data_IF_636643797479
#
_entry.id   IF_636643797479
#
_cell.length_a   1.000
_cell.length_b   1.000
_cell.length_c   1.000
_cell.angle_alpha   90.00
_cell.angle_beta   90.00
_cell.angle_gamma   90.00
#
_symmetry.space_group_name_H-M   'P 1'
#
loop_
_entity.id
_entity.type
_entity.pdbx_description
1 polymer ?
#
# COMPACT_ATOMS: atom_id res chain seq x y z
N UNK A 1 24.45 -24.19 4.35
CA UNK A 1 22.76 -24.53 4.60
C UNK A 1 22.22 -24.42 3.93
N UNK A 2 21.25 -24.58 3.09
CA UNK A 2 20.98 -23.83 1.75
C UNK A 2 19.18 -23.88 2.56
N UNK A 3 18.77 -23.28 2.70
CA UNK A 3 17.37 -23.04 3.00
C UNK A 3 16.58 -22.55 1.37
N UNK A 4 15.68 -23.55 0.84
CA UNK A 4 15.15 -23.34 0.35
C UNK A 4 13.59 -22.18 0.30
N UNK A 5 13.61 -21.16 0.00
CA UNK A 5 12.36 -20.43 0.17
C UNK A 5 11.30 -20.52 -1.19
N UNK A 6 10.45 -20.54 -0.31
CA UNK A 6 9.33 -20.82 -1.65
C UNK A 6 8.35 -19.12 -1.38
N UNK A 7 8.85 -18.49 -2.80
CA UNK A 7 8.03 -17.62 -3.08
C UNK A 7 6.35 -18.09 -3.12
N UNK A 8 5.61 -17.51 -2.35
CA UNK A 8 4.36 -17.38 -2.64
C UNK A 8 3.78 -15.82 -2.81
N UNK A 9 3.37 -16.01 -3.85
CA UNK A 9 2.70 -14.89 -4.37
C UNK A 9 0.83 -14.63 -3.78
N UNK A 10 1.47 -13.58 -3.07
CA UNK A 10 0.00 -13.00 -2.60
C UNK A 10 -0.99 -12.78 -3.28
N UNK A 11 -2.45 -13.55 -3.40
CA UNK A 11 -3.25 -13.02 -4.19
C UNK A 11 -4.40 -12.35 -3.07
N UNK A 12 -4.80 -10.94 -3.64
CA UNK A 12 -5.49 -10.44 -2.65
C UNK A 12 -6.75 -10.89 -3.01
N UNK A 13 -7.71 -11.79 -2.29
CA UNK A 13 -9.22 -12.22 -2.88
C UNK A 13 -10.20 -11.39 -1.83
N UNK A 14 -10.68 -10.25 -2.53
CA UNK A 14 -11.47 -9.53 -1.45
C UNK A 14 -13.24 -10.38 -1.98
N UNK A 15 -13.90 -11.12 -1.09
CA UNK A 15 -14.69 -11.23 -1.23
C UNK A 15 -15.74 -10.65 -0.50
N UNK A 16 -17.26 -9.73 -0.79
CA UNK A 16 -17.78 -8.80 0.67
C UNK A 16 -18.95 -9.62 0.26
N UNK A 17 -19.51 -10.46 1.31
CA UNK A 17 -20.41 -10.77 1.49
C UNK A 17 -21.78 -10.14 1.92
N UNK A 18 -22.46 -9.93 1.43
CA UNK A 18 -23.62 -9.08 1.48
C UNK A 18 -25.19 -9.52 1.49
N UNK A 19 -25.39 -10.19 2.49
CA UNK A 19 -26.85 -11.15 2.72
C UNK A 19 -27.61 -9.90 2.39
N UNK A 20 -28.98 -10.22 1.67
CA UNK A 20 -29.96 -9.74 1.33
C UNK A 20 -30.94 -10.47 2.08
N UNK A 21 -31.52 -9.83 2.84
CA UNK A 21 -32.99 -10.44 3.74
C UNK A 21 -34.00 -9.53 2.77
N UNK A 22 -34.82 -9.82 2.20
CA UNK A 22 -36.29 -9.05 2.09
C UNK A 22 -36.92 -9.40 2.71
N UNK A 23 -37.62 -7.87 3.31
CA UNK A 23 -39.03 -7.81 4.00
C UNK A 23 -39.65 -6.72 4.03
N UNK A 24 -41.03 -6.59 2.81
CA UNK A 24 -40.95 -5.81 2.45
C UNK A 24 -42.42 -5.36 3.88
N UNK A 25 -43.09 -4.21 4.07
CA UNK A 25 -42.98 -3.36 5.02
C UNK A 25 -43.70 -2.21 4.66
N UNK A 26 -44.64 -2.18 3.86
CA UNK A 26 -45.39 -0.58 3.67
C UNK A 26 -46.01 0.26 4.97
N UNK A 27 -45.49 1.60 5.21
CA UNK A 27 -45.27 2.18 6.21
C UNK A 27 -45.42 4.16 5.92
N UNK A 28 -46.24 4.51 6.07
CA UNK A 28 -46.14 6.06 5.53
C UNK A 28 -45.33 6.82 6.19
N UNK A 29 -44.91 7.94 5.60
CA UNK A 29 -43.95 8.63 5.73
C UNK A 29 -44.05 10.04 6.56
N UNK A 30 -43.82 10.32 7.40
CA UNK A 30 -43.99 11.20 8.80
C UNK A 30 -42.52 11.64 8.38
N UNK A 31 -41.53 12.00 7.61
CA UNK A 31 -40.12 12.64 7.51
C UNK A 31 -40.74 14.03 8.31
N UNK A 32 -40.59 13.76 9.25
CA UNK A 32 -40.39 15.29 10.26
C UNK A 32 -38.63 15.81 9.83
N UNK A 33 -38.50 16.71 9.07
CA UNK A 33 -37.18 17.55 8.26
C UNK A 33 -36.98 18.31 9.87
N UNK A 34 -35.40 18.25 10.27
CA UNK A 34 -34.96 18.69 10.81
C UNK A 34 -35.45 20.51 10.11
N UNK A 35 -35.88 21.22 10.78
CA UNK A 35 -35.07 22.74 10.59
C UNK A 35 -34.00 23.18 10.91
N UNK A 36 -33.49 24.16 9.85
CA UNK A 36 -32.49 24.74 10.25
C UNK A 36 -30.79 23.49 10.12
N UNK A 37 -30.60 23.76 8.74
CA UNK A 37 -29.14 24.01 8.41
C UNK A 37 -29.10 24.55 7.46
N UNK A 38 -29.50 25.76 6.53
CA UNK A 38 -29.41 26.06 4.88
C UNK A 38 -27.52 26.75 5.55
N UNK A 39 -26.90 25.97 5.26
CA UNK A 39 -25.12 26.15 5.13
C UNK A 39 -25.46 26.16 3.58
N UNK A 40 -25.65 27.69 2.80
CA UNK A 40 -25.46 27.70 1.38
C UNK A 40 -24.24 28.08 0.98
N UNK A 41 -23.08 27.00 1.73
CA UNK A 41 -21.66 26.95 1.02
C UNK A 41 -22.49 25.82 0.10
N UNK A 42 -22.00 26.24 -1.15
CA UNK A 42 -21.45 24.93 -2.18
C UNK A 42 -20.97 23.89 -2.04
N UNK A 43 -21.31 22.78 -2.05
CA UNK A 43 -20.50 21.53 -2.01
C UNK A 43 -19.41 21.89 -1.85
N UNK A 44 -18.26 21.52 -0.85
CA UNK A 44 -17.06 21.97 -1.03
C UNK A 44 -16.72 21.59 -2.49
N UNK A 45 -15.45 22.25 -3.42
CA UNK A 45 -14.80 21.45 -4.51
C UNK A 45 -13.89 20.57 -4.04
N UNK A 46 -13.80 19.57 -4.57
CA UNK A 46 -13.05 18.11 -5.22
C UNK A 46 -11.75 18.49 -4.61
N UNK A 47 -11.32 20.04 -5.03
CA UNK A 47 -9.92 20.41 -4.42
C UNK A 47 -9.68 20.41 -2.64
N UNK A 48 -11.14 21.40 -1.81
CA UNK A 48 -11.22 21.00 -0.90
C UNK A 48 -11.00 19.95 0.27
N UNK A 49 -12.36 18.93 -0.63
CA UNK A 49 -12.32 16.88 0.27
C UNK A 49 -11.05 16.24 -0.07
N UNK A 50 -10.72 16.61 -0.98
CA UNK A 50 -9.25 15.78 -1.16
C UNK A 50 -8.10 15.91 -0.32
N UNK A 51 -8.52 17.96 0.53
CA UNK A 51 -7.45 18.23 0.45
C UNK A 51 -6.39 19.21 -0.23
N UNK A 52 -5.59 20.24 -0.23
CA UNK A 52 -5.00 20.44 -0.91
C UNK A 52 -3.43 19.21 -0.52
N UNK A 53 -3.35 18.13 -1.38
CA UNK A 53 -2.21 17.78 -1.90
C UNK A 53 -1.15 19.04 -2.19
N UNK A 54 -0.90 20.07 -0.75
CA UNK A 54 0.48 20.93 -0.90
C UNK A 54 1.54 19.69 -1.10
N UNK A 55 1.54 19.55 -2.27
CA UNK A 55 2.81 19.27 -3.19
C UNK A 55 3.85 21.07 -2.74
N UNK A 56 4.72 20.73 -1.82
CA UNK A 56 5.18 21.59 -0.80
C UNK A 56 6.37 21.62 -1.94
N UNK A 57 5.87 21.95 -3.08
CA UNK A 57 6.40 22.98 -4.29
C UNK A 57 5.82 24.19 -4.28
N UNK A 58 6.81 24.93 -3.61
CA UNK A 58 6.97 26.49 -3.98
C UNK A 58 8.54 26.08 -4.10
N UNK A 59 8.74 25.31 -5.40
CA UNK A 59 9.90 25.35 -6.02
C UNK A 59 9.94 26.37 -7.23
N UNK A 60 10.49 27.03 -7.27
CA UNK A 60 10.73 27.93 -8.14
C UNK A 60 10.40 27.99 -9.90
N UNK A 61 9.96 28.36 -10.31
CA UNK A 61 9.75 27.89 -11.67
C UNK A 61 11.08 27.53 -12.69
N UNK A 62 12.12 27.40 -12.37
CA UNK A 62 12.80 26.39 -13.23
C UNK A 62 12.25 25.22 -13.31
N UNK A 63 11.47 25.56 -14.93
CA UNK A 63 11.55 24.36 -15.76
C UNK A 63 11.54 23.18 -15.27
N UNK A 64 10.42 22.21 -15.06
CA UNK A 64 10.48 20.85 -14.71
C UNK A 64 11.03 19.85 -15.85
N UNK A 65 12.13 19.00 -15.93
CA UNK A 65 12.59 18.84 -17.31
C UNK A 65 11.39 17.59 -18.25
N UNK A 66 11.55 17.92 -19.17
CA UNK A 66 10.73 17.52 -19.87
C UNK A 66 10.77 15.66 -19.48
N UNK A 67 9.40 15.66 -18.74
CA UNK A 67 8.66 14.04 -18.54
C UNK A 67 8.27 12.72 -19.13
N UNK A 68 8.93 12.06 -19.56
CA UNK A 68 8.30 11.10 -20.30
C UNK A 68 8.33 9.68 -19.50
N UNK A 69 7.44 8.94 -20.17
CA UNK A 69 6.93 7.26 -19.18
C UNK A 69 7.02 6.24 -19.88
N UNK A 70 7.55 5.08 -19.35
CA UNK A 70 7.17 3.91 -20.02
C UNK A 70 6.71 3.04 -18.93
N UNK A 71 5.82 2.28 -19.89
CA UNK A 71 5.17 0.88 -18.85
C UNK A 71 5.50 -0.15 -19.16
N UNK A 72 6.46 -1.08 -18.34
CA UNK A 72 7.08 -2.51 -18.51
C UNK A 72 6.04 -3.59 -17.97
N UNK A 73 4.94 -4.26 -18.35
CA UNK A 73 4.31 -5.12 -17.90
C UNK A 73 5.09 -6.51 -18.09
N UNK A 74 4.56 -7.37 -16.85
CA UNK A 74 5.10 -8.92 -17.39
C UNK A 74 4.47 -9.85 -18.87
N UNK A 75 5.36 -10.44 -19.20
CA UNK A 75 4.56 -11.61 -20.00
C UNK A 75 3.44 -12.30 -19.82
N UNK A 76 2.62 -12.79 -20.29
CA UNK A 76 2.10 -13.62 -19.44
C UNK A 76 2.68 -15.21 -20.17
N UNK A 77 2.44 -15.88 -19.17
CA UNK A 77 3.31 -17.41 -19.54
C UNK A 77 2.00 -18.59 -19.87
N UNK A 78 1.10 -18.28 -19.20
CA UNK A 78 -0.58 -19.34 -19.42
C UNK A 78 -1.13 -18.09 -19.77
N UNK A 79 -2.29 -18.24 -20.17
CA UNK A 79 -3.08 -16.84 -20.21
C UNK A 79 -4.46 -17.79 -19.67
N UNK A 80 -4.72 -18.93 -18.37
CA UNK A 80 -5.47 -18.99 -17.85
C UNK A 80 -6.90 -19.47 -18.41
N UNK A 81 -7.90 -19.50 -17.97
CA UNK A 81 -9.51 -19.31 -18.55
C UNK A 81 -10.28 -18.22 -17.55
N UNK A 82 -10.25 -17.28 -17.59
CA UNK A 82 -10.76 -16.06 -16.69
C UNK A 82 -12.03 -16.41 -16.53
N UNK A 83 -13.44 -16.78 -17.49
CA UNK A 83 -14.68 -17.32 -17.48
C UNK A 83 -14.61 -18.25 -16.63
N UNK A 84 -13.56 -19.22 -16.57
CA UNK A 84 -13.65 -20.89 -15.80
C UNK A 84 -12.88 -20.49 -14.11
N UNK A 85 -12.86 -19.18 -14.10
CA UNK A 85 -12.08 -18.57 -12.80
C UNK A 85 -10.64 -19.24 -12.66
N UNK A 86 -9.87 -19.33 -13.57
CA UNK A 86 -8.61 -20.06 -14.03
C UNK A 86 -8.26 -18.69 -14.07
N UNK A 87 -7.23 -18.54 -12.87
CA UNK A 87 -6.63 -17.30 -13.70
C UNK A 87 -4.93 -17.48 -14.59
N UNK A 88 -4.47 -15.95 -14.91
CA UNK A 88 -3.46 -16.44 -16.17
C UNK A 88 -2.45 -16.58 -15.03
N UNK A 89 -1.14 -16.85 -15.39
CA UNK A 89 0.14 -16.77 -15.15
C UNK A 89 1.10 -16.01 -15.55
N UNK A 90 1.95 -14.86 -15.30
CA UNK A 90 2.47 -14.21 -15.62
C UNK A 90 4.33 -14.37 -15.44
N UNK A 91 5.13 -14.03 -15.61
CA UNK A 91 6.38 -13.53 -15.04
C UNK A 91 6.90 -12.97 -13.65
N UNK A 92 7.66 -13.20 -12.94
CA UNK A 92 7.45 -12.14 -11.88
C UNK A 92 8.04 -11.02 -11.99
N UNK A 93 7.51 -10.37 -10.97
CA UNK A 93 8.32 -9.01 -10.87
C UNK A 93 9.86 -8.57 -10.97
N UNK A 94 10.66 -9.57 -10.73
CA UNK A 94 12.26 -9.52 -10.53
C UNK A 94 12.39 -9.77 -12.51
N UNK A 95 11.51 -10.12 -13.44
CA UNK A 95 11.79 -10.14 -14.57
C UNK A 95 11.38 -9.16 -15.23
N UNK A 96 10.55 -8.26 -14.70
CA UNK A 96 10.07 -6.97 -15.48
C UNK A 96 11.24 -5.72 -15.08
N UNK A 97 12.17 -6.30 -13.85
CA UNK A 97 13.51 -5.16 -13.68
C UNK A 97 14.55 -5.95 -14.67
N UNK A 98 14.54 -7.05 -14.90
CA UNK A 98 15.16 -7.15 -15.62
C UNK A 98 15.53 -6.88 -17.29
N UNK A 99 13.97 -6.44 -17.97
CA UNK A 99 13.19 -6.11 -18.81
C UNK A 99 13.80 -4.52 -19.01
N UNK A 100 13.17 -4.02 -17.81
CA UNK A 100 13.86 -2.44 -17.50
C UNK A 100 15.16 -2.02 -17.77
N UNK A 101 15.94 -2.97 -17.10
CA UNK A 101 17.19 -2.74 -17.01
C UNK A 101 18.04 -2.65 -18.88
N UNK A 102 17.31 -4.15 -19.41
CA UNK A 102 17.39 -4.36 -20.95
C UNK A 102 16.66 -2.77 -21.54
N UNK A 103 15.78 -2.65 -21.37
CA UNK A 103 15.31 -1.15 -22.21
C UNK A 103 16.04 -0.21 -21.86
N UNK A 104 16.50 0.09 -20.60
CA UNK A 104 17.59 1.37 -20.17
C UNK A 104 18.95 1.45 -20.87
N UNK A 105 19.78 -0.03 -21.04
CA UNK A 105 21.15 -0.03 -21.95
C UNK A 105 20.76 0.33 -23.57
N UNK A 106 19.13 0.13 -24.15
CA UNK A 106 19.48 0.26 -25.35
C UNK A 106 18.92 1.63 -25.30
N UNK A 107 18.56 2.16 -24.53
CA UNK A 107 17.95 4.13 -24.52
C UNK A 107 18.97 4.62 -23.49
N UNK A 108 19.92 4.34 -23.91
CA UNK A 108 21.10 4.71 -23.08
C UNK A 108 21.66 6.69 -22.69
N UNK A 109 20.49 7.42 -23.49
CA UNK A 109 20.03 8.93 -23.64
C UNK A 109 19.36 9.46 -22.72
N UNK A 110 18.76 8.22 -21.88
CA UNK A 110 17.48 8.44 -21.03
C UNK A 110 18.17 8.28 -18.91
N UNK A 111 17.64 9.07 -18.30
CA UNK A 111 17.69 8.84 -17.10
C UNK A 111 16.24 8.47 -16.38
N UNK A 112 16.25 7.51 -15.75
CA UNK A 112 15.18 7.27 -14.44
C UNK A 112 15.42 8.30 -13.31
N UNK A 113 14.27 9.29 -13.73
CA UNK A 113 13.95 9.88 -12.31
C UNK A 113 12.73 9.46 -11.26
N UNK A 114 12.21 8.95 -11.21
CA UNK A 114 10.94 8.08 -10.62
C UNK A 114 10.46 6.62 -10.96
N UNK A 115 10.37 5.77 -10.28
CA UNK A 115 9.68 4.30 -10.16
C UNK A 115 8.60 4.34 -9.82
N UNK A 116 6.99 3.55 -10.71
CA UNK A 116 6.23 3.34 -9.95
C UNK A 116 5.39 1.89 -10.28
N UNK A 117 4.90 1.54 -9.36
CA UNK A 117 4.25 0.52 -9.33
C UNK A 117 2.66 0.65 -10.30
N UNK A 118 2.63 -0.06 -11.52
CA UNK A 118 1.19 0.35 -12.03
C UNK A 118 0.12 -0.94 -11.75
N UNK A 119 -0.71 -0.82 -11.26
CA UNK A 119 -1.56 -2.06 -11.27
C UNK A 119 -3.05 -2.01 -12.80
N UNK A 120 -2.92 -3.05 -13.14
CA UNK A 120 -3.47 -3.53 -15.11
C UNK A 120 -4.83 -3.96 -14.41
N UNK A 121 -5.69 -3.85 -15.10
CA UNK A 121 -6.87 -5.28 -15.34
C UNK A 121 -6.50 -5.54 -16.38
N UNK A 122 -7.00 -7.07 -16.18
CA UNK A 122 -6.70 -8.02 -17.47
C UNK A 122 -8.28 -8.30 -17.73
N UNK A 123 -8.23 -8.09 -19.14
CA UNK A 123 -9.36 -7.79 -20.23
C UNK A 123 -9.49 -9.87 -20.83
N UNK A 124 -10.51 -10.07 -21.23
CA UNK A 124 -10.86 -11.35 -21.99
C UNK A 124 -9.18 -11.82 -22.69
N UNK A 125 -8.62 -12.71 -22.16
CA UNK A 125 -7.29 -12.82 -22.86
C UNK A 125 -6.38 -12.35 -22.60
N UNK A 126 -4.94 -12.35 -22.32
CA UNK A 126 -3.86 -11.76 -21.72
C UNK A 126 -3.82 -9.88 -22.39
N UNK A 127 -4.17 -9.43 -22.89
CA UNK A 127 -4.46 -8.03 -23.29
C UNK A 127 -4.51 -6.78 -22.14
N UNK A 128 -3.68 -6.50 -21.71
CA UNK A 128 -3.74 -5.57 -20.89
C UNK A 128 -3.87 -4.14 -21.55
N UNK A 129 -5.07 -3.59 -21.08
CA UNK A 129 -5.53 -2.08 -21.53
C UNK A 129 -4.81 -0.99 -21.20
N UNK A 130 -3.72 -0.35 -21.84
CA UNK A 130 -3.52 0.64 -21.56
C UNK A 130 -3.74 1.94 -21.42
N UNK A 131 -5.22 2.24 -22.27
CA UNK A 131 -5.38 3.31 -22.40
C UNK A 131 -6.98 3.73 -21.65
N UNK A 132 -7.82 2.37 -21.60
CA UNK A 132 -8.92 2.82 -21.45
C UNK A 132 -8.72 3.64 -19.56
N UNK A 133 -9.98 4.62 -19.75
CA UNK A 133 -10.70 5.34 -18.29
C UNK A 133 -12.41 4.24 -18.16
N UNK A 134 -12.39 3.90 -18.75
CA UNK A 134 -13.68 2.68 -18.34
C UNK A 134 -13.09 1.71 -18.15
N UNK A 135 -13.33 1.35 -16.49
CA UNK A 135 -12.96 0.22 -16.00
C UNK A 135 -14.94 -0.47 -15.64
N UNK A 136 -14.98 -1.74 -16.41
CA UNK A 136 -16.16 -1.92 -15.78
C UNK A 136 -15.84 -3.14 -14.59
N UNK A 137 -16.43 -3.26 -13.47
CA UNK A 137 -16.05 -3.86 -12.64
C UNK A 137 -17.16 -5.31 -12.89
N UNK A 138 -17.02 -5.94 -12.07
CA UNK A 138 -18.05 -6.82 -12.37
C UNK A 138 -18.19 -7.01 -11.10
N UNK A 139 -19.42 -6.63 -10.43
CA UNK A 139 -20.15 -6.91 -9.23
C UNK A 139 -19.54 -8.25 -8.04
N UNK A 140 -20.36 -9.15 -9.64
CA UNK A 140 -20.17 -10.37 -9.41
C UNK A 140 -19.20 -11.32 -10.40
N UNK A 141 -18.12 -11.11 -10.74
CA UNK A 141 -17.12 -11.65 -11.74
C UNK A 141 -15.62 -11.81 -10.75
N UNK A 142 -15.26 -12.66 -11.76
CA UNK A 142 -13.64 -12.77 -11.35
C UNK A 142 -12.79 -11.62 -12.21
N UNK A 143 -11.86 -11.17 -11.23
CA UNK A 143 -10.78 -9.62 -11.96
C UNK A 143 -9.87 -10.66 -10.76
N UNK A 144 -9.15 -10.20 -12.75
CA UNK A 144 -7.49 -10.76 -12.43
C UNK A 144 -7.27 -9.21 -12.88
N UNK A 145 -5.75 -8.88 -12.06
CA UNK A 145 -5.21 -7.95 -12.12
C UNK A 145 -3.50 -7.99 -12.06
N UNK A 146 -2.63 -7.16 -12.70
CA UNK A 146 -1.23 -7.48 -13.07
C UNK A 146 -0.59 -6.60 -13.16
N UNK A 147 0.74 -6.58 -12.32
CA UNK A 147 1.28 -5.26 -11.56
C UNK A 147 2.63 -4.97 -12.46
N UNK A 148 2.62 -4.18 -12.98
CA UNK A 148 3.73 -3.47 -13.76
C UNK A 148 4.51 -2.50 -13.21
N UNK A 149 5.47 -2.15 -13.80
CA UNK A 149 6.82 -1.09 -13.31
C UNK A 149 6.18 0.13 -14.37
N UNK A 150 6.43 1.21 -13.96
CA UNK A 150 6.21 2.51 -14.76
C UNK A 150 7.66 3.48 -14.36
N UNK A 151 8.44 3.35 -15.47
CA UNK A 151 9.58 4.34 -15.32
C UNK A 151 9.24 5.91 -15.38
N UNK A 152 9.83 7.10 -14.65
CA UNK A 152 9.23 8.04 -15.44
C UNK A 152 10.83 8.65 -15.90
N UNK A 153 11.16 8.92 -16.80
CA UNK A 153 12.21 9.17 -17.75
C UNK A 153 12.22 10.81 -18.26
N UNK A 154 13.67 11.06 -18.40
CA UNK A 154 14.10 12.23 -18.34
C UNK A 154 15.72 12.32 -19.36
N UNK A 155 15.70 13.43 -20.72
CA UNK A 155 17.01 13.57 -21.18
C UNK A 155 18.26 13.44 -19.67
N UNK A 156 19.32 12.54 -20.37
CA UNK A 156 20.10 12.35 -19.32
C UNK A 156 21.05 14.06 -20.05
N UNK A 157 21.77 14.76 -19.02
CA UNK A 157 22.47 16.05 -19.00
C UNK A 157 23.83 15.31 -19.52
N UNK A 158 24.70 14.32 -19.32
CA UNK A 158 25.81 14.15 -19.16
C UNK A 158 26.21 12.88 -20.03
N UNK A 159 26.82 12.46 -21.08
CA UNK A 159 26.34 11.67 -21.89
C UNK A 159 27.51 10.49 -21.36
N UNK A 160 28.41 10.78 -20.98
CA UNK A 160 29.70 10.17 -19.95
C UNK A 160 29.24 9.00 -18.80
N UNK A 161 27.77 9.75 -18.13
CA UNK A 161 27.58 8.88 -16.62
C UNK A 161 27.52 7.17 -17.25
N UNK A 162 27.56 6.51 -16.35
CA UNK A 162 26.88 5.07 -16.86
C UNK A 162 25.71 5.20 -17.03
N UNK A 163 24.85 4.32 -17.81
CA UNK A 163 23.46 3.81 -18.04
C UNK A 163 23.09 3.42 -16.37
N UNK A 164 21.82 3.75 -15.70
CA UNK A 164 21.49 3.55 -14.43
C UNK A 164 20.68 2.04 -14.71
N UNK A 165 20.95 1.21 -13.67
CA UNK A 165 21.13 -0.23 -13.40
C UNK A 165 19.53 0.14 -12.47
N UNK A 166 18.68 -0.66 -12.09
CA UNK A 166 16.85 -0.99 -11.31
C UNK A 166 17.64 -2.27 -10.83
N UNK A 167 16.90 -2.25 -9.42
CA UNK A 167 16.79 -3.72 -8.47
C UNK A 167 15.59 -3.88 -7.60
N UNK A 168 15.74 -4.94 -7.13
CA UNK A 168 14.22 -4.81 -5.94
C UNK A 168 15.01 -5.93 -4.65
N UNK A 169 14.42 -4.74 -3.77
CA UNK A 169 15.33 -5.02 -2.50
C UNK A 169 13.86 -4.94 -1.48
N UNK A 170 13.69 -6.55 -0.84
CA UNK A 170 12.77 -6.64 0.22
C UNK A 170 12.92 -5.87 1.60
N UNK A 171 12.21 -5.04 2.17
CA UNK A 171 12.28 -4.95 3.71
C UNK A 171 11.22 -5.53 4.20
N UNK A 172 11.74 -6.16 5.47
CA UNK A 172 10.60 -6.44 6.44
C UNK A 172 11.03 -5.02 7.63
N UNK A 173 10.01 -4.17 8.19
CA UNK A 173 9.55 -3.57 9.52
C UNK A 173 10.40 -4.00 10.38
N UNK A 174 10.91 -4.06 11.18
CA UNK A 174 11.34 -4.53 12.67
C UNK A 174 10.48 -4.22 13.66
N UNK A 175 10.50 -5.59 14.18
CA UNK A 175 9.18 -5.90 15.51
C UNK A 175 9.69 -4.58 16.64
N UNK A 176 8.66 -4.54 17.48
CA UNK A 176 8.56 -3.34 18.56
C UNK A 176 7.18 -3.92 19.64
N UNK A 177 7.87 -4.31 20.77
CA UNK A 177 7.49 -4.04 22.00
C UNK A 177 6.92 -3.08 22.02
N UNK A 178 5.70 -2.57 22.47
CA UNK A 178 4.92 -1.33 23.18
C UNK A 178 4.48 -1.36 24.23
N UNK A 179 4.63 -1.52 25.96
CA UNK A 179 4.22 -1.37 27.42
C UNK A 179 2.92 -0.58 26.73
N UNK A 180 1.96 -1.36 27.21
CA UNK A 180 0.63 -0.87 27.25
C UNK A 180 0.38 -0.46 28.86
N UNK A 181 0.03 0.23 29.91
CA UNK A 181 -0.23 0.88 31.12
C UNK A 181 -1.27 0.42 31.47
N UNK A 182 -2.51 0.10 31.83
CA UNK A 182 -3.41 -0.58 32.22
C UNK A 182 -3.69 0.50 33.80
N UNK A 183 -3.88 1.70 34.08
CA UNK A 183 -4.42 1.65 35.13
C UNK A 183 -5.38 1.44 35.29
N UNK A 184 -6.14 0.43 36.32
CA UNK A 184 -7.19 0.52 37.27
C UNK A 184 -7.66 1.21 38.77
N UNK A 185 -8.20 2.43 38.08
CA UNK A 185 -8.61 3.14 39.52
C UNK A 185 -9.98 2.03 40.37
N UNK A 186 -9.04 1.11 41.18
CA UNK A 186 -10.68 0.23 42.31
C UNK A 186 -10.89 1.49 42.61
N UNK A 187 -11.99 2.01 42.42
CA UNK A 187 -12.99 2.82 43.12
C UNK A 187 -13.71 1.66 43.96
N UNK A 188 -14.09 1.51 45.43
CA UNK A 188 -13.51 0.64 46.51
C UNK A 188 -15.44 0.11 46.05
N UNK A 189 -15.12 -1.29 45.74
CA UNK A 189 -15.82 -2.02 45.64
C UNK A 189 -15.42 -3.57 46.02
N UNK A 190 -15.69 -4.58 47.08
CA UNK A 190 -15.06 -5.54 47.08
C UNK A 190 -15.37 -6.65 46.06
N UNK A 191 -14.35 -6.77 45.41
CA UNK A 191 -14.51 -8.17 44.43
C UNK A 191 -13.02 -8.67 44.11
N UNK A 192 -13.45 -10.39 44.74
CA UNK A 192 -12.60 -11.11 44.75
C UNK A 192 -12.16 -11.98 43.47
N UNK A 193 -10.87 -11.93 43.41
CA UNK A 193 -10.21 -12.55 42.02
C UNK A 193 -8.91 -12.84 42.66
N UNK A 194 -8.62 -14.23 42.27
CA UNK A 194 -7.64 -15.06 43.02
C UNK A 194 -6.12 -14.22 42.53
N UNK A 195 -4.94 -13.71 43.59
CA UNK A 195 -4.13 -13.67 43.12
C UNK A 195 -2.98 -12.63 44.62
N UNK A 196 -2.47 -13.16 45.21
CA UNK A 196 -1.54 -12.69 46.73
C UNK A 196 -2.04 -12.02 46.95
N UNK A 197 -2.51 -11.25 48.38
CA UNK A 197 -2.61 -9.85 49.00
C UNK A 197 -1.17 -9.82 49.76
N UNK A 198 -0.74 -8.51 49.60
CA UNK A 198 0.22 -8.07 51.14
C UNK A 198 -0.54 -7.02 51.13
N UNK A 199 -1.05 -7.24 52.46
CA UNK A 199 -2.10 -6.47 53.68
C UNK A 199 -1.23 -5.95 54.57
N UNK A 200 -0.81 -4.69 53.72
CA UNK A 200 -0.08 -3.98 55.11
C UNK A 200 -1.22 -2.71 55.90
N UNK A 201 -1.29 -2.52 56.89
CA UNK A 201 -2.22 -1.56 57.24
C UNK A 201 -1.95 -0.03 57.25
N UNK A 202 -2.34 0.55 56.29
CA UNK A 202 -1.79 2.17 56.27
C UNK A 202 -2.88 2.79 54.79
N UNK A 203 -3.82 3.55 55.37
CA UNK A 203 -4.59 3.88 54.42
C UNK A 203 -4.00 4.97 53.20
N UNK A 204 -3.90 4.16 51.69
CA UNK A 204 -3.53 4.35 50.73
C UNK A 204 -3.57 3.79 49.72
N UNK A 205 -4.52 4.20 48.92
CA UNK A 205 -5.10 4.06 47.54
C UNK A 205 -3.95 3.54 46.44
N UNK A 206 -3.88 2.10 46.94
CA UNK A 206 -2.96 1.81 46.26
C UNK A 206 -3.56 1.42 44.45
N UNK A 207 -2.68 2.35 43.31
CA UNK A 207 -3.03 2.48 42.24
C UNK A 207 -2.27 0.84 42.06
N UNK A 208 -3.35 -0.46 41.39
CA UNK A 208 -1.93 -1.18 41.02
C UNK A 208 -1.74 -0.74 39.38
N UNK A 209 -0.88 -0.86 39.03
CA UNK A 209 -0.82 -0.61 37.27
C UNK A 209 0.18 -2.34 37.25
N UNK A 210 -0.87 -2.54 36.20
CA UNK A 210 -0.45 -4.01 35.75
C UNK A 210 0.40 -3.17 33.98
N UNK A 211 1.54 -3.52 33.40
CA UNK A 211 2.00 -3.49 32.33
C UNK A 211 2.12 -4.76 31.36
N UNK A 212 1.54 -4.84 30.45
CA UNK A 212 0.92 -5.98 29.07
C UNK A 212 1.70 -4.74 28.10
N UNK A 213 2.75 -5.94 27.14
CA UNK A 213 3.39 -5.44 26.05
C UNK A 213 2.30 -5.62 24.98
N UNK A 214 2.23 -4.91 23.81
CA UNK A 214 1.97 -5.21 22.49
C UNK A 214 2.90 -5.72 21.55
N UNK A 215 3.08 -6.85 20.31
CA UNK A 215 3.76 -6.30 19.63
C UNK A 215 3.33 -5.24 18.21
N UNK A 216 4.57 -4.59 18.23
CA UNK A 216 4.26 -3.70 16.70
C UNK A 216 5.14 -3.65 15.64
N UNK A 217 5.33 -2.78 14.96
CA UNK A 217 6.24 -2.78 13.98
C UNK A 217 6.22 -0.85 14.12
N UNK A 218 7.83 -1.41 13.44
CA UNK A 218 8.10 0.33 13.25
C UNK A 218 7.68 1.10 12.50
N UNK A 219 7.74 2.47 12.46
CA UNK A 219 7.04 3.27 11.15
C UNK A 219 7.96 2.67 9.52
N UNK A 220 7.08 3.65 8.83
CA UNK A 220 7.82 3.60 7.54
C UNK A 220 9.04 4.07 7.79
N UNK A 221 9.06 5.36 8.43
CA UNK A 221 10.14 6.26 7.97
C UNK A 221 11.52 5.89 8.45
N UNK A 222 11.53 4.88 9.37
CA UNK A 222 12.53 4.68 10.80
C UNK A 222 12.90 3.52 9.92
N UNK A 223 12.27 2.73 8.54
CA UNK A 223 12.45 1.50 8.21
C UNK A 223 13.08 2.07 6.66
N UNK A 224 12.68 2.99 6.35
CA UNK A 224 13.70 3.96 5.18
C UNK A 224 14.50 4.31 5.55
N UNK A 225 14.93 5.14 6.72
CA UNK A 225 16.21 5.67 7.30
C UNK A 225 16.61 4.08 7.35
N UNK A 226 16.92 3.45 7.91
CA UNK A 226 17.75 1.60 8.20
C UNK A 226 17.89 1.63 7.01
N UNK A 227 17.50 1.13 6.11
CA UNK A 227 17.39 0.75 4.79
C UNK A 227 18.36 1.52 4.11
N UNK A 228 18.58 3.01 3.91
CA UNK A 228 19.37 3.83 3.13
C UNK A 228 20.75 3.70 3.42
N UNK A 229 21.11 3.65 5.19
CA UNK A 229 21.78 3.69 5.76
C UNK A 229 22.99 2.02 5.35
N UNK A 230 21.90 1.03 5.04
CA UNK A 230 22.36 -0.43 4.73
C UNK A 230 22.75 -0.29 3.60
N UNK A 231 22.02 0.31 2.84
CA UNK A 231 22.56 0.36 1.53
C UNK A 231 23.35 1.42 1.21
N UNK A 232 23.79 2.12 1.72
CA UNK A 232 25.29 2.74 1.45
C UNK A 232 26.45 2.00 2.07
N UNK A 233 26.39 1.04 2.80
CA UNK A 233 27.50 0.41 3.90
C UNK A 233 27.48 -1.06 3.05
N UNK A 234 26.50 -1.72 2.05
CA UNK A 234 25.91 -2.43 1.10
C UNK A 234 25.10 -1.94 0.20
N UNK A 235 26.21 -1.68 -0.76
CA UNK A 235 25.16 -1.29 -2.33
C UNK A 235 24.75 -2.52 -2.91
N UNK A 236 23.19 -2.34 -3.61
CA UNK A 236 23.02 -3.71 -4.20
C UNK A 236 23.90 -3.96 -5.58
N UNK A 237 24.16 -5.14 -5.96
CA UNK A 237 25.01 -5.98 -6.51
C UNK A 237 24.35 -5.41 -7.81
N UNK A 238 25.44 -4.56 -8.73
CA UNK A 238 25.07 -4.22 -10.53
C UNK A 238 25.48 -5.56 -11.25
N UNK A 239 24.59 -5.48 -12.33
CA UNK A 239 25.17 -6.34 -12.95
C UNK A 239 25.61 -5.16 -14.25
N UNK A 240 27.08 -5.77 -14.35
CA UNK A 240 27.62 -4.78 -15.63
C UNK A 240 27.74 -5.22 -16.45
#
# INVERSE_FOLDING_TARGET
MSGKFKTTTMYKHRTRNGQRMFGGMSQDVDRVLPEHIQDKSPPPSYEEVIGQHQSSLKQDQNELPPLSYIDIMPRCLEVGAVDRKVPPKFEPFSAIIENANEWLRCNSGMKVWRCETVERKIEKGTIVNLDSTLIHESTYGFNVYVIGLRLWLTKKSDEKTPTQQLAVYNVIPQEKEVPIRFSTRFGGGSGIVGGAYIVGPGLGRGIHTQITTWTTYEGLNKTLERTNEELKTSPLPGKY
#
